data_IF_053412636846
#
_entry.id   IF_053412636846
#
_cell.length_a   1.000
_cell.length_b   1.000
_cell.length_c   1.000
_cell.angle_alpha   90.00
_cell.angle_beta   90.00
_cell.angle_gamma   90.00
#
_symmetry.space_group_name_H-M   'P 1'
#
loop_
_entity.id
_entity.type
_entity.pdbx_description
1 polymer ?
#
# COMPACT_ATOMS: atom_id res chain seq x y z
N UNK A 1 -8.33 -23.39 6.46
CA UNK A 1 -8.96 -23.17 5.75
C UNK A 1 -9.86 -23.91 4.92
N UNK A 2 -9.46 -24.43 3.42
CA UNK A 2 -9.76 -25.47 2.64
C UNK A 2 -10.55 -26.48 3.26
N UNK A 3 -10.20 -26.76 4.79
CA UNK A 3 -10.57 -28.04 5.37
C UNK A 3 -11.95 -27.33 6.56
N UNK A 4 -12.26 -26.24 6.65
CA UNK A 4 -13.41 -25.74 7.40
C UNK A 4 -14.84 -24.93 6.63
N UNK A 5 -16.00 -25.84 7.04
CA UNK A 5 -17.13 -26.08 6.07
C UNK A 5 -18.02 -24.69 5.50
N UNK A 6 -17.43 -23.99 7.05
CA UNK A 6 -18.63 -22.70 6.52
C UNK A 6 -17.61 -21.58 5.78
N UNK A 7 -16.50 -21.71 5.19
CA UNK A 7 -15.56 -21.08 4.15
C UNK A 7 -15.30 -21.69 3.04
N UNK A 8 -16.05 -20.33 2.17
CA UNK A 8 -15.79 -20.81 0.64
C UNK A 8 -14.55 -19.94 0.40
N UNK A 9 -13.83 -20.21 -0.65
CA UNK A 9 -12.50 -20.01 -0.79
C UNK A 9 -12.48 -19.73 -2.42
N UNK A 10 -12.65 -18.55 -2.94
CA UNK A 10 -12.52 -18.25 -4.48
C UNK A 10 -11.20 -17.38 -4.81
N UNK A 11 -10.32 -18.43 -5.13
CA UNK A 11 -8.81 -17.68 -6.11
C UNK A 11 -9.60 -17.33 -7.17
N UNK A 12 -8.08 -16.30 -7.56
CA UNK A 12 -8.62 -16.12 -9.32
C UNK A 12 -9.41 -14.82 -9.77
N UNK A 13 -9.69 -14.73 -8.19
CA UNK A 13 -11.44 -13.25 -7.97
C UNK A 13 -10.36 -12.01 -7.40
N UNK A 14 -11.38 -11.23 -8.48
CA UNK A 14 -10.55 -9.79 -7.87
C UNK A 14 -11.65 -8.69 -7.38
N UNK A 15 -11.88 -8.33 -6.63
CA UNK A 15 -13.17 -7.65 -6.26
C UNK A 15 -13.23 -6.00 -7.55
N UNK A 16 -13.97 -5.55 -7.89
CA UNK A 16 -14.26 -4.58 -9.03
C UNK A 16 -14.66 -3.21 -7.98
N UNK A 17 -15.73 -3.41 -7.80
CA UNK A 17 -16.39 -2.21 -6.58
C UNK A 17 -17.13 -2.84 -5.87
N UNK A 18 -17.46 -1.80 -4.36
CA UNK A 18 -18.63 -2.39 -3.51
C UNK A 18 -20.25 -1.56 -4.23
N UNK A 19 -20.38 -2.60 -3.92
CA UNK A 19 -22.00 -2.79 -4.08
C UNK A 19 -22.77 -2.10 -2.80
N UNK A 20 -23.57 -0.76 -2.89
CA UNK A 20 -24.18 -0.22 -1.71
C UNK A 20 -25.39 0.33 -1.83
N UNK A 21 -26.23 -0.19 -0.75
CA UNK A 21 -27.77 0.56 -0.97
C UNK A 21 -27.91 2.01 -1.56
N UNK A 22 -27.22 2.86 -1.75
CA UNK A 22 -27.12 4.10 -2.28
C UNK A 22 -27.44 3.90 -3.62
N UNK A 23 -26.31 3.24 -4.01
CA UNK A 23 -26.11 2.67 -5.68
C UNK A 23 -27.11 2.32 -6.02
N UNK A 24 -28.07 1.48 -5.62
CA UNK A 24 -28.82 0.78 -5.75
C UNK A 24 -30.64 1.59 -5.37
N UNK A 25 -30.02 2.55 -5.45
CA UNK A 25 -31.35 3.91 -5.52
C UNK A 25 -32.23 3.44 -4.31
N UNK A 26 -31.93 2.88 -3.37
CA UNK A 26 -32.71 2.49 -1.63
C UNK A 26 -32.49 3.71 -1.07
N UNK A 27 -33.31 3.48 -0.05
CA UNK A 27 -33.63 4.17 1.38
C UNK A 27 -32.54 4.31 2.17
N UNK A 28 -32.18 5.28 2.67
CA UNK A 28 -31.26 5.96 3.75
C UNK A 28 -31.69 4.91 4.94
N UNK A 29 -30.73 4.41 6.03
CA UNK A 29 -29.25 4.36 5.79
C UNK A 29 -28.09 3.80 4.47
N UNK A 30 -27.11 4.35 3.83
CA UNK A 30 -26.10 3.71 3.12
C UNK A 30 -25.74 2.27 3.72
N UNK A 31 -25.53 1.56 3.04
CA UNK A 31 -24.48 0.07 3.84
C UNK A 31 -24.31 -0.28 2.35
N UNK A 32 -23.19 -1.43 2.75
CA UNK A 32 -22.60 -2.19 1.77
C UNK A 32 -23.44 -3.58 1.74
N UNK A 33 -23.66 -4.02 0.66
CA UNK A 33 -25.24 -5.32 0.14
C UNK A 33 -24.18 -6.30 -0.30
N UNK A 34 -22.99 -6.16 -0.81
CA UNK A 34 -22.07 -7.16 -1.49
C UNK A 34 -20.87 -6.23 -2.39
N UNK A 35 -20.37 -7.00 -3.71
CA UNK A 35 -19.43 -6.72 -4.32
C UNK A 35 -19.81 -7.18 -5.76
N UNK A 36 -19.03 -6.57 -7.09
CA UNK A 36 -19.00 -7.31 -8.76
C UNK A 36 -17.31 -7.91 -8.16
N UNK A 37 -17.08 -8.69 -8.73
CA UNK A 37 -16.34 -9.58 -8.70
C UNK A 37 -15.78 -10.14 -10.00
N UNK A 38 -14.52 -9.95 -10.31
CA UNK A 38 -14.11 -10.53 -12.05
C UNK A 38 -13.34 -12.15 -11.17
N UNK A 39 -13.81 -13.00 -11.97
CA UNK A 39 -13.72 -14.18 -12.08
C UNK A 39 -12.67 -13.72 -13.01
N UNK A 40 -11.00 -14.15 -13.43
CA UNK A 40 -10.16 -14.05 -14.29
C UNK A 40 -9.75 -15.27 -15.19
N UNK A 41 -10.11 -16.53 -14.64
CA UNK A 41 -10.23 -17.19 -15.28
C UNK A 41 -11.21 -17.50 -16.52
N UNK A 42 -12.54 -17.02 -16.04
CA UNK A 42 -13.79 -17.28 -17.05
C UNK A 42 -13.56 -15.63 -17.42
N UNK A 43 -12.68 -14.77 -17.54
CA UNK A 43 -13.61 -13.24 -17.49
C UNK A 43 -14.52 -12.64 -17.80
N UNK A 44 -14.91 -13.00 -16.78
CA UNK A 44 -16.54 -12.70 -16.39
C UNK A 44 -16.92 -12.28 -15.08
N UNK A 45 -17.59 -11.15 -14.97
CA UNK A 45 -17.98 -10.08 -13.71
C UNK A 45 -19.01 -10.99 -13.55
N UNK A 46 -19.10 -11.46 -11.72
CA UNK A 46 -20.08 -11.80 -10.63
C UNK A 46 -20.51 -10.76 -10.22
N UNK A 47 -21.84 -11.00 -9.44
CA UNK A 47 -21.83 -10.69 -7.86
C UNK A 47 -21.68 -11.29 -6.48
N UNK A 48 -21.41 -11.24 -5.46
CA UNK A 48 -20.99 -11.78 -4.69
C UNK A 48 -22.41 -10.58 -3.46
N UNK A 49 -23.22 -11.42 -3.10
CA UNK A 49 -23.79 -10.47 -2.09
C UNK A 49 -24.01 -10.80 -0.86
N UNK A 50 -23.79 -10.11 0.34
CA UNK A 50 -23.54 -10.18 1.50
C UNK A 50 -23.83 -8.90 2.43
N UNK A 51 -24.74 -9.66 3.86
CA UNK A 51 -24.88 -8.80 5.14
C UNK A 51 -23.39 -8.09 5.20
N UNK A 52 -22.83 -8.79 5.52
CA UNK A 52 -20.96 -7.59 6.08
C UNK A 52 -19.96 -7.91 4.96
N UNK A 53 -19.65 -6.97 4.33
CA UNK A 53 -17.99 -7.42 4.08
C UNK A 53 -16.62 -6.48 4.86
N UNK A 54 -16.09 -7.94 4.87
CA UNK A 54 -14.81 -7.24 5.42
C UNK A 54 -13.69 -7.05 4.08
N UNK A 55 -13.08 -5.45 4.23
CA UNK A 55 -11.83 -5.31 3.39
C UNK A 55 -10.51 -5.81 4.21
N UNK A 56 -9.60 -7.32 3.87
CA UNK A 56 -8.49 -7.38 4.35
C UNK A 56 -7.36 -7.39 3.43
N UNK A 57 -7.90 -6.57 2.02
CA UNK A 57 -6.79 -6.73 1.11
C UNK A 57 -5.25 -6.13 1.04
N UNK A 58 -4.70 -5.33 2.16
CA UNK A 58 -3.05 -5.54 2.66
C UNK A 58 -3.12 -4.09 1.98
N UNK A 59 -1.64 -3.28 1.72
CA UNK A 59 -1.50 -2.13 1.66
C UNK A 59 -1.64 -1.54 0.08
N UNK A 60 -0.84 -0.42 -0.09
CA UNK A 60 -0.55 0.14 -1.23
C UNK A 60 0.57 0.49 -1.68
N UNK A 61 1.87 -0.63 -1.20
CA UNK A 61 3.31 -0.30 -1.44
C UNK A 61 3.40 -0.49 -3.38
N UNK A 62 2.38 -1.18 -4.02
CA UNK A 62 2.94 -1.50 -5.11
C UNK A 62 2.59 0.17 -6.03
N UNK A 63 1.88 0.97 -5.37
CA UNK A 63 2.30 2.13 -6.55
C UNK A 63 3.52 2.85 -6.70
N UNK A 64 4.87 2.17 -5.87
CA UNK A 64 6.33 2.58 -6.04
C UNK A 64 6.97 1.85 -6.75
N UNK A 65 7.54 2.55 -7.31
CA UNK A 65 8.55 1.65 -8.06
C UNK A 65 9.49 0.59 -7.49
N UNK A 66 10.10 0.75 -6.63
CA UNK A 66 10.52 -0.46 -5.38
C UNK A 66 9.51 -0.55 -4.31
N UNK A 67 9.32 -1.97 -4.25
CA UNK A 67 8.70 -2.76 -3.00
C UNK A 67 9.15 -3.96 -2.46
N UNK A 68 8.88 -3.89 -1.44
CA UNK A 68 8.97 -5.41 -0.58
C UNK A 68 7.85 -6.23 -0.76
N UNK A 69 6.99 -5.46 -1.18
CA UNK A 69 5.80 -6.36 -1.76
C UNK A 69 5.25 -7.31 -2.37
N UNK A 70 4.60 -8.89 -2.30
CA UNK A 70 4.39 -9.21 -3.54
C UNK A 70 2.97 -8.14 -4.46
N UNK A 71 3.16 -8.81 -5.80
CA UNK A 71 2.70 -7.95 -7.13
C UNK A 71 0.87 -7.64 -6.34
N UNK A 72 0.27 -8.31 -5.54
CA UNK A 72 -0.92 -7.67 -4.95
C UNK A 72 -0.98 -6.75 -4.34
N UNK A 73 0.21 -5.58 -3.81
CA UNK A 73 -0.20 -4.43 -2.89
C UNK A 73 -0.67 -3.37 -3.13
N UNK A 74 -1.73 -3.77 -3.96
CA UNK A 74 -2.21 -2.64 -5.07
C UNK A 74 -2.65 -1.81 -4.38
N UNK A 75 -3.55 -1.63 -2.79
CA UNK A 75 -4.80 -0.52 -2.07
C UNK A 75 -5.87 -0.71 -2.88
N UNK A 76 -6.23 -2.00 -3.34
CA UNK A 76 -7.64 -2.12 -3.91
C UNK A 76 -8.86 -1.90 -3.07
N UNK A 77 -8.45 -2.54 -1.47
CA UNK A 77 -9.35 -2.05 -0.61
C UNK A 77 -9.55 -0.65 -0.57
N UNK A 78 -8.56 -0.34 -0.01
CA UNK A 78 -8.56 1.45 -0.20
C UNK A 78 -9.40 2.19 -0.93
N UNK A 79 -9.38 1.68 -2.26
CA UNK A 79 -9.44 2.67 -3.66
C UNK A 79 -11.37 1.97 -3.77
N UNK A 80 -11.81 1.22 -2.94
CA UNK A 80 -13.05 0.51 -3.05
C UNK A 80 -13.89 1.28 -1.69
N UNK A 81 -13.34 1.52 -0.91
CA UNK A 81 -13.66 2.17 0.10
C UNK A 81 -13.78 3.41 0.06
N UNK A 82 -13.07 4.10 -0.57
CA UNK A 82 -13.37 5.75 -1.12
C UNK A 82 -13.86 5.69 -2.06
N UNK A 83 -14.32 5.30 -3.14
CA UNK A 83 -15.30 5.44 -4.06
C UNK A 83 -16.60 4.70 -3.65
N UNK A 84 -16.79 4.12 -2.43
CA UNK A 84 -17.67 3.99 -1.48
C UNK A 84 -18.28 5.13 -0.35
N UNK A 85 -17.59 6.01 -0.65
CA UNK A 85 -17.81 7.18 0.45
C UNK A 85 -16.63 6.84 1.62
N UNK A 86 -15.96 5.97 1.91
CA UNK A 86 -15.36 6.09 3.38
C UNK A 86 -14.40 7.18 3.63
N UNK A 87 -14.04 7.40 4.48
CA UNK A 87 -12.75 8.14 4.71
C UNK A 87 -11.46 7.84 4.27
N UNK A 88 -10.40 8.31 4.36
CA UNK A 88 -9.34 8.41 4.38
C UNK A 88 -8.15 8.60 5.14
N UNK A 89 -7.55 8.22 5.56
CA UNK A 89 -6.46 8.77 6.19
C UNK A 89 -4.95 8.41 6.38
N UNK A 90 -4.08 9.25 6.43
CA UNK A 90 -2.78 9.26 6.87
C UNK A 90 -1.81 8.50 5.75
N UNK A 91 -2.09 8.32 4.38
CA UNK A 91 -1.35 7.96 3.54
C UNK A 91 -0.16 8.16 2.87
N UNK A 92 0.07 9.63 2.98
CA UNK A 92 0.92 10.21 3.61
C UNK A 92 2.65 9.22 3.92
N UNK A 93 1.91 8.34 5.18
CA UNK A 93 2.71 7.75 5.95
C UNK A 93 3.39 6.31 5.65
N UNK A 94 4.08 6.55 4.40
CA UNK A 94 4.96 5.16 3.45
C UNK A 94 5.79 4.41 4.39
N UNK A 95 5.81 3.29 4.49
CA UNK A 95 7.68 3.16 5.19
C UNK A 95 8.19 2.53 4.11
N UNK A 96 9.23 3.11 4.07
CA UNK A 96 10.54 2.43 3.33
C UNK A 96 11.15 1.47 4.19
N UNK A 97 11.67 0.10 3.28
CA UNK A 97 12.65 -0.32 3.98
C UNK A 97 13.95 -0.16 3.09
N UNK A 98 15.19 -0.04 4.03
CA UNK A 98 16.04 0.70 3.22
C UNK A 98 17.09 -0.61 2.51
N UNK A 99 17.10 -1.61 2.73
CA UNK A 99 17.78 -2.44 1.89
C UNK A 99 16.91 -3.63 1.14
N UNK A 100 16.39 -3.40 0.25
CA UNK A 100 15.85 -4.54 -0.37
C UNK A 100 16.89 -4.39 -1.67
N UNK A 101 17.13 -6.11 -1.97
CA UNK A 101 17.82 -6.15 -3.18
C UNK A 101 17.75 -6.00 -4.69
N UNK A 102 19.00 -4.91 -4.97
CA UNK A 102 18.35 -4.36 -6.58
C UNK A 102 19.15 -5.53 -7.69
N UNK A 103 18.03 -5.81 -7.97
CA UNK A 103 18.33 -6.86 -9.26
C UNK A 103 17.05 -6.61 -10.04
N UNK A 104 17.22 -7.15 -11.55
CA UNK A 104 15.83 -6.81 -12.61
C UNK A 104 14.88 -8.00 -12.21
N UNK A 105 15.62 -9.16 -11.63
CA UNK A 105 14.77 -10.31 -11.64
C UNK A 105 14.01 -10.43 -9.76
N UNK A 106 14.42 -9.92 -8.96
CA UNK A 106 14.50 -9.75 -7.85
C UNK A 106 13.28 -8.57 -6.88
N UNK A 107 12.12 -9.26 -7.68
CA UNK A 107 10.88 -7.99 -7.30
C UNK A 107 10.46 -7.51 -6.43
N UNK A 108 10.66 -8.40 -5.17
CA UNK A 108 10.26 -7.92 -3.79
C UNK A 108 11.59 -8.69 -2.62
N UNK A 109 12.88 -9.08 -2.99
CA UNK A 109 13.48 -9.68 -2.08
C UNK A 109 14.05 -8.24 -0.82
N UNK A 110 13.77 -8.53 0.11
CA UNK A 110 13.95 -7.50 1.68
C UNK A 110 15.36 -8.45 2.27
N UNK A 111 16.60 -7.47 2.21
CA UNK A 111 17.53 -7.65 3.00
C UNK A 111 17.28 -7.81 4.57
N UNK A 112 17.18 -8.74 5.04
CA UNK A 112 16.55 -7.67 6.87
C UNK A 112 17.81 -6.89 7.27
N UNK A 113 17.23 -6.25 8.05
CA UNK A 113 17.62 -5.08 8.87
C UNK A 113 18.62 -5.79 9.85
N UNK A 114 18.43 -6.87 10.75
CA UNK A 114 19.36 -7.62 11.06
C UNK A 114 20.77 -7.77 10.41
N UNK A 115 20.84 -7.96 9.32
CA UNK A 115 22.08 -7.73 8.62
C UNK A 115 22.93 -6.53 9.29
N UNK A 116 22.07 -5.34 9.36
CA UNK A 116 23.09 -4.18 9.47
C UNK A 116 23.36 -3.99 11.23
N UNK A 117 22.62 -4.87 11.83
CA UNK A 117 22.32 -5.49 13.60
C UNK A 117 23.41 -6.04 13.83
N UNK A 118 23.93 -6.89 13.03
CA UNK A 118 24.93 -7.36 13.37
C UNK A 118 26.17 -7.33 12.43
N UNK A 119 26.25 -5.73 12.43
CA UNK A 119 27.85 -5.17 11.88
C UNK A 119 27.59 -4.93 10.03
N UNK A 120 26.49 -5.36 9.13
CA UNK A 120 26.77 -4.89 8.10
C UNK A 120 26.61 -3.61 7.63
N UNK A 121 27.52 -3.38 6.59
CA UNK A 121 27.34 -1.84 6.50
C UNK A 121 27.64 -1.23 5.01
N UNK A 122 26.88 0.08 4.60
CA UNK A 122 25.93 0.75 3.79
C UNK A 122 27.51 1.59 3.09
N UNK A 123 27.48 1.12 1.82
CA UNK A 123 28.67 1.43 1.34
C UNK A 123 28.17 2.34 -0.08
N UNK A 124 28.74 3.55 -0.73
CA UNK A 124 28.85 3.70 -2.24
C UNK A 124 29.92 3.19 -3.45
N UNK A 125 29.15 2.78 -4.68
CA UNK A 125 30.19 2.08 -5.18
C UNK A 125 31.37 2.18 -5.39
N UNK A 126 32.04 3.02 -5.09
CA UNK A 126 33.48 3.45 -4.99
C UNK A 126 34.27 2.52 -3.14
N UNK A 127 32.94 1.89 -2.25
CA UNK A 127 33.23 1.41 -1.50
C UNK A 127 33.51 2.28 0.05
N UNK A 128 33.14 3.31 0.04
CA UNK A 128 33.15 4.67 1.13
C UNK A 128 32.23 4.32 1.27
N UNK A 129 31.93 3.89 3.21
CA UNK A 129 31.12 3.85 3.85
C UNK A 129 30.79 5.13 4.52
N UNK A 130 29.01 5.81 4.11
CA UNK A 130 28.87 6.89 4.19
C UNK A 130 27.63 6.70 5.26
N UNK A 131 27.12 6.45 5.57
CA UNK A 131 25.98 6.48 7.12
C UNK A 131 26.48 7.35 8.30
N UNK A 132 28.02 6.90 8.35
CA UNK A 132 28.60 7.88 9.33
C UNK A 132 28.57 9.53 9.42
N UNK A 133 28.21 10.22 8.22
CA UNK A 133 28.00 11.56 7.62
C UNK A 133 26.53 11.87 8.04
N UNK A 134 25.58 10.91 8.46
CA UNK A 134 24.31 11.17 8.36
C UNK A 134 23.80 10.91 9.87
N UNK A 135 24.22 10.15 10.59
CA UNK A 135 23.65 10.19 11.93
C UNK A 135 24.81 9.16 12.66
N UNK A 136 24.87 9.46 13.98
CA UNK A 136 26.17 9.01 14.79
C UNK A 136 26.21 7.37 15.03
N UNK A 137 24.85 6.42 14.80
CA UNK A 137 24.64 5.30 14.93
C UNK A 137 25.24 4.64 14.03
N UNK A 138 25.56 5.41 12.45
CA UNK A 138 25.93 4.66 11.04
C UNK A 138 24.37 3.97 10.82
N UNK A 139 24.94 2.77 10.51
CA UNK A 139 23.68 1.65 9.76
C UNK A 139 22.84 1.21 11.22
N UNK A 140 22.65 1.36 12.72
CA UNK A 140 22.09 1.45 13.59
C UNK A 140 21.32 2.14 13.96
N UNK A 141 21.23 3.34 12.75
CA UNK A 141 20.24 4.39 12.88
C UNK A 141 18.41 4.07 12.43
N UNK A 142 17.89 4.78 13.28
CA UNK A 142 16.33 4.73 12.89
C UNK A 142 16.10 4.11 11.41
N UNK A 143 15.39 3.09 10.83
CA UNK A 143 14.89 3.05 9.77
C UNK A 143 14.42 3.96 8.36
N UNK A 144 14.09 4.84 9.17
CA UNK A 144 13.69 6.26 8.44
C UNK A 144 14.73 6.94 8.19
N UNK A 145 15.50 6.77 8.93
CA UNK A 145 17.18 7.92 8.88
C UNK A 145 18.04 7.14 7.44
N UNK A 146 17.98 5.64 8.07
CA UNK A 146 18.73 5.12 6.79
C UNK A 146 18.53 4.85 5.39
N UNK A 147 16.99 5.03 5.57
CA UNK A 147 16.32 5.10 3.85
C UNK A 147 16.54 6.52 3.37
N UNK A 148 16.28 7.79 4.35
CA UNK A 148 16.45 9.05 3.72
C UNK A 148 18.33 9.16 3.70
N UNK A 149 19.16 8.54 4.34
CA UNK A 149 20.57 8.72 3.67
C UNK A 149 20.77 8.21 2.56
N UNK A 150 20.25 6.95 2.38
CA UNK A 150 20.62 5.90 0.89
C UNK A 150 20.14 6.90 -0.01
N UNK A 151 18.65 7.12 0.18
CA UNK A 151 17.75 8.35 -0.64
C UNK A 151 18.84 8.95 -1.42
N UNK A 152 19.00 10.09 -0.57
CA UNK A 152 19.87 11.26 -0.71
C UNK A 152 21.67 10.32 -1.39
N UNK A 153 22.16 9.79 -0.87
CA UNK A 153 23.01 9.56 -2.13
C UNK A 153 23.07 8.69 -3.29
N UNK A 154 21.97 8.14 -3.74
CA UNK A 154 21.22 7.84 -4.69
C UNK A 154 20.86 8.72 -5.48
N UNK A 155 20.40 10.27 -4.90
CA UNK A 155 20.10 10.73 -5.40
C UNK A 155 21.21 12.38 -6.02
N UNK A 156 21.85 12.38 -5.15
CA UNK A 156 23.52 13.52 -5.19
C UNK A 156 24.36 12.80 -6.36
N UNK A 157 24.95 11.11 -5.74
CA UNK A 157 25.78 10.87 -6.89
C UNK A 157 24.99 10.05 -8.29
N UNK A 158 23.58 10.43 -8.66
CA UNK A 158 22.85 9.75 -9.66
C UNK A 158 22.65 8.28 -9.98
N UNK A 159 22.77 7.29 -8.64
CA UNK A 159 23.26 6.32 -8.49
C UNK A 159 21.65 5.49 -8.61
N UNK A 160 22.16 4.36 -9.38
CA UNK A 160 20.58 3.05 -9.85
C UNK A 160 20.47 2.70 -8.13
N UNK A 161 21.68 2.31 -7.37
CA UNK A 161 21.78 1.44 -6.27
C UNK A 161 22.71 1.95 -5.44
N UNK A 162 22.96 1.64 -3.81
CA UNK A 162 24.08 1.51 -2.93
C UNK A 162 24.33 0.08 -2.80
N UNK A 163 25.30 -0.14 -1.58
CA UNK A 163 25.59 -1.44 -1.36
C UNK A 163 25.49 -1.70 -0.12
N UNK A 164 24.97 -2.95 0.14
CA UNK A 164 25.31 -3.61 1.85
C UNK A 164 26.19 -4.86 2.11
N UNK A 165 27.24 -4.15 2.74
CA UNK A 165 28.15 -5.63 2.63
C UNK A 165 28.80 -6.22 4.40
N UNK A 166 28.28 -7.44 4.74
CA UNK A 166 29.10 -8.34 5.53
C UNK A 166 29.91 -8.91 5.42
N UNK A 167 30.69 -9.25 4.63
CA UNK A 167 31.36 -10.38 3.92
C UNK A 167 32.74 -9.83 4.77
N UNK A 168 33.16 -9.09 5.61
CA UNK A 168 33.92 -8.84 6.57
C UNK A 168 33.73 -9.77 7.78
N UNK A 169 32.65 -10.58 7.76
CA UNK A 169 32.29 -11.48 9.19
C UNK A 169 32.62 -12.81 8.32
N UNK A 170 33.31 -13.92 9.48
CA UNK A 170 33.10 -15.17 9.05
C UNK A 170 32.12 -16.07 8.27
N UNK A 171 32.50 -16.83 7.12
CA UNK A 171 31.61 -17.21 6.44
C UNK A 171 30.25 -18.13 6.87
N UNK A 172 31.15 -18.77 8.26
CA UNK A 172 30.23 -19.85 9.25
C UNK A 172 29.42 -18.77 9.97
N UNK A 173 29.34 -17.54 10.20
CA UNK A 173 28.62 -16.77 10.64
C UNK A 173 27.48 -16.51 10.36
N UNK A 174 27.56 -15.82 8.87
CA UNK A 174 26.48 -15.35 7.95
C UNK A 174 26.06 -16.40 7.60
N UNK A 175 26.62 -17.91 7.53
CA UNK A 175 25.61 -19.08 7.26
C UNK A 175 24.62 -19.74 8.26
N UNK A 176 24.94 -19.34 9.61
CA UNK A 176 24.45 -19.61 10.68
C UNK A 176 23.07 -18.45 10.80
N UNK A 177 23.41 -17.40 10.83
CA UNK A 177 23.00 -15.82 10.87
C UNK A 177 21.74 -15.45 9.76
N UNK A 178 22.06 -16.20 8.77
CA UNK A 178 21.38 -15.48 7.68
C UNK A 178 21.16 -16.70 6.00
N UNK A 179 21.24 -17.52 6.96
CA UNK A 179 20.73 -18.96 5.68
C UNK A 179 19.98 -18.45 4.62
N UNK A 180 18.75 -18.10 4.66
CA UNK A 180 17.69 -17.64 3.92
C UNK A 180 18.18 -16.34 2.84
N UNK A 181 18.72 -15.40 3.52
CA UNK A 181 19.38 -14.51 2.90
C UNK A 181 20.67 -14.60 2.14
N UNK A 182 21.42 -15.44 2.45
CA UNK A 182 22.47 -16.02 1.78
C UNK A 182 21.87 -16.99 0.09
N UNK A 183 20.88 -18.09 0.88
CA UNK A 183 20.22 -18.52 -0.13
C UNK A 183 19.55 -17.84 -1.53
N UNK A 184 18.52 -16.89 -1.47
CA UNK A 184 17.92 -15.43 -1.73
C UNK A 184 19.00 -15.05 -2.40
N UNK A 185 20.61 -14.13 -1.86
CA UNK A 185 21.36 -13.40 -2.84
C UNK A 185 21.87 -14.45 -4.00
N UNK A 186 22.34 -15.62 -3.46
CA UNK A 186 22.55 -16.39 -4.15
C UNK A 186 22.05 -16.99 -5.09
N UNK A 187 20.74 -17.31 -5.68
CA UNK A 187 19.65 -17.21 -6.55
C UNK A 187 20.21 -16.18 -7.82
N UNK A 188 20.17 -15.19 -7.27
CA UNK A 188 20.71 -13.84 -8.54
C UNK A 188 22.36 -13.43 -8.44
N UNK A 189 23.23 -14.37 -8.03
CA UNK A 189 24.93 -14.38 -8.51
C UNK A 189 25.17 -13.76 -7.30
N UNK A 190 24.72 -13.34 -6.31
CA UNK A 190 25.39 -12.34 -5.28
C UNK A 190 25.76 -13.14 -3.91
N UNK A 191 27.58 -13.98 -3.46
CA UNK A 191 27.91 -14.36 -2.38
C UNK A 191 28.06 -12.92 -1.57
N UNK A 192 26.63 -13.46 -0.46
CA UNK A 192 26.84 -11.74 0.91
C UNK A 192 28.51 -12.24 2.09
N UNK A 193 28.94 -13.60 1.21
CA UNK A 193 30.11 -13.33 2.00
C UNK A 193 31.39 -13.05 1.64
N UNK A 194 31.11 -13.23 0.81
CA UNK A 194 32.35 -12.33 -0.44
C UNK A 194 32.72 -10.70 -0.86
N UNK A 195 31.48 -10.26 -1.26
CA UNK A 195 31.05 -9.32 -1.61
C UNK A 195 30.11 -8.21 -1.53
N UNK A 196 30.23 -6.88 -1.51
CA UNK A 196 29.23 -6.04 -0.88
C UNK A 196 27.67 -6.19 -1.87
N UNK A 197 26.29 -6.55 -1.45
CA UNK A 197 25.25 -6.73 -2.78
C UNK A 197 24.68 -5.51 -2.72
N UNK A 198 23.79 -5.09 -3.94
CA UNK A 198 23.14 -3.71 -4.48
C UNK A 198 22.09 -3.68 -3.45
N UNK A 199 21.93 -2.51 -3.25
CA UNK A 199 20.27 -2.49 -2.39
C UNK A 199 19.63 -1.28 -2.57
N UNK A 200 18.29 -0.79 -2.59
CA UNK A 200 17.75 0.18 -3.18
C UNK A 200 16.64 0.20 -1.24
N UNK A 201 15.90 1.27 -1.38
CA UNK A 201 14.93 1.39 -0.43
C UNK A 201 13.89 1.23 -0.81
N UNK A 202 12.92 0.22 -0.33
CA UNK A 202 11.69 0.09 -1.07
C UNK A 202 10.27 0.33 -0.31
N UNK A 203 9.16 0.42 -0.90
CA UNK A 203 8.21 0.94 -0.37
C UNK A 203 7.63 -0.89 0.69
N UNK A 204 7.17 -0.05 1.78
CA UNK A 204 6.78 -1.83 3.25
C UNK A 204 6.00 -1.79 3.30
N UNK A 205 5.67 -0.45 3.75
CA UNK A 205 3.96 -0.83 4.30
C UNK A 205 3.33 0.78 4.61
N UNK A 206 2.10 0.48 4.68
CA UNK A 206 1.26 1.68 4.28
C UNK A 206 0.35 1.75 5.76
N UNK A 207 0.97 3.01 6.54
CA UNK A 207 0.15 3.36 8.06
C UNK A 207 -0.91 4.07 7.67
N UNK A 208 -1.51 4.83 6.80
CA UNK A 208 -2.77 4.83 6.36
C UNK A 208 -3.50 3.94 5.97
N UNK A 209 -4.99 4.62 5.44
CA UNK A 209 -5.64 3.25 4.98
C UNK A 209 -7.49 4.14 4.96
N UNK A 210 -8.25 2.94 5.26
CA UNK A 210 -9.77 3.13 5.44
C UNK A 210 -9.61 3.99 6.66
N UNK A 211 -10.46 4.71 7.30
CA UNK A 211 -10.95 5.19 8.64
C UNK A 211 -11.74 3.66 9.48
N UNK A 212 -11.18 3.65 10.00
CA UNK A 212 -11.92 2.30 10.98
C UNK A 212 -12.38 2.74 12.31
N UNK A 213 -12.91 2.38 13.30
CA UNK A 213 -13.21 2.33 14.93
C UNK A 213 -12.32 1.42 15.17
N UNK A 214 -12.10 0.54 16.71
CA UNK A 214 -11.81 -0.29 17.21
C UNK A 214 -12.46 -1.47 16.93
N UNK A 215 -13.42 -1.42 16.23
CA UNK A 215 -14.27 -2.74 15.95
C UNK A 215 -14.36 -2.86 14.13
N UNK A 216 -13.39 -1.91 13.80
CA UNK A 216 -12.94 -2.44 12.25
C UNK A 216 -13.93 -1.84 11.70
N UNK A 217 -15.00 -1.38 12.66
CA UNK A 217 -16.04 -0.44 10.82
C UNK A 217 -15.75 0.45 10.25
N UNK A 218 -16.37 0.56 9.03
CA UNK A 218 -15.96 2.12 8.16
C UNK A 218 -16.85 2.96 8.77
N UNK A 219 -16.92 3.80 7.93
CA UNK A 219 -18.28 5.14 7.74
C UNK A 219 -19.18 4.72 6.77
N UNK A 220 -19.22 3.31 6.17
CA UNK A 220 -20.44 2.66 5.63
C UNK A 220 -20.66 1.74 6.18
N UNK A 221 -21.67 1.47 6.55
CA UNK A 221 -22.62 0.21 7.17
C UNK A 221 -22.35 -0.82 6.71
N UNK A 222 -22.43 -1.99 7.84
CA UNK A 222 -22.03 -3.01 7.13
C UNK A 222 -20.47 -3.31 6.28
N UNK A 223 -19.88 -2.24 6.45
CA UNK A 223 -18.81 -2.07 5.54
C UNK A 223 -17.11 -2.41 6.62
N UNK A 224 -16.84 -3.31 6.81
CA UNK A 224 -15.38 -3.18 7.72
C UNK A 224 -13.97 -2.96 7.07
N UNK A 225 -13.11 -3.00 7.51
CA UNK A 225 -11.59 -2.46 7.47
C UNK A 225 -10.81 -3.10 8.23
N UNK A 226 -9.79 -4.12 7.70
CA UNK A 226 -8.73 -4.81 8.84
C UNK A 226 -7.79 -4.72 8.24
N UNK A 227 -6.59 -4.73 9.09
CA UNK A 227 -5.15 -5.12 8.31
C UNK A 227 -4.19 -3.88 7.97
N UNK A 228 -3.45 -4.00 7.14
CA UNK A 228 -2.77 -2.83 6.15
C UNK A 228 -3.88 -1.94 5.97
N UNK A 229 -4.95 -1.89 5.28
CA UNK A 229 -5.73 -1.78 4.20
C UNK A 229 -6.41 -0.61 5.62
N UNK A 230 -6.72 -0.49 6.77
CA UNK A 230 -7.28 0.49 7.69
C UNK A 230 -6.37 1.45 8.38
N UNK A 231 -6.93 2.56 8.28
CA UNK A 231 -6.11 3.51 9.68
C UNK A 231 -6.52 2.73 10.82
N UNK A 232 -6.29 2.47 11.62
CA UNK A 232 -6.51 2.28 13.05
C UNK A 232 -6.56 3.34 14.30
N UNK A 233 -5.60 4.34 13.46
CA UNK A 233 -4.55 5.30 14.53
C UNK A 233 -3.10 4.50 15.14
N UNK A 234 -3.37 3.59 15.37
CA UNK A 234 -2.27 2.25 15.87
C UNK A 234 -0.37 2.56 15.41
N UNK A 235 -0.23 2.81 14.43
CA UNK A 235 0.56 3.32 13.71
C UNK A 235 1.22 4.80 13.76
N UNK A 236 0.28 5.76 13.88
CA UNK A 236 0.48 7.51 13.91
C UNK A 236 1.25 7.26 12.30
N UNK A 237 2.26 8.33 12.66
CA UNK A 237 3.05 8.77 11.85
C UNK A 237 4.28 7.60 10.90
N UNK A 238 4.61 6.63 12.17
CA UNK A 238 5.63 5.54 11.76
C UNK A 238 5.29 4.23 12.50
N UNK A 239 5.09 2.83 11.71
CA UNK A 239 4.39 1.21 12.39
C UNK A 239 5.95 1.53 12.50
N UNK A 240 5.74 0.50 13.82
CA UNK A 240 6.44 0.01 14.85
C UNK A 240 6.73 -1.53 14.40
N UNK A 241 8.04 -2.62 14.23
CA UNK A 241 7.99 -3.42 13.95
C UNK A 241 7.48 -4.80 14.64
N UNK A 242 7.09 -5.65 13.87
CA UNK A 242 6.30 -6.32 14.44
C UNK A 242 4.64 -5.89 15.27
N UNK A 243 4.19 -5.12 15.17
CA UNK A 243 2.89 -4.51 15.13
C UNK A 243 1.39 -4.30 14.14
N UNK A 244 2.54 -5.15 12.94
CA UNK A 244 1.15 -5.09 12.29
C UNK A 244 0.65 -5.97 11.57
N UNK A 245 1.35 -7.36 12.41
CA UNK A 245 0.78 -8.74 12.53
C UNK A 245 -0.47 -8.84 13.54
N UNK A 246 0.02 -7.89 14.54
CA UNK A 246 -1.16 -7.67 15.90
C UNK A 246 -2.00 -7.17 15.56
N UNK A 247 -2.14 -5.74 14.68
CA UNK A 247 -2.84 -5.37 14.52
C UNK A 247 -4.00 -5.92 13.79
N UNK A 248 -3.54 -7.09 12.96
CA UNK A 248 -4.63 -8.06 11.61
C UNK A 248 -5.42 -8.92 12.58
N UNK A 249 -4.72 -9.34 13.66
CA UNK A 249 -5.22 -10.37 14.65
C UNK A 249 -6.29 -9.54 15.46
N UNK A 250 -5.85 -8.57 16.28
CA UNK A 250 -6.81 -7.93 17.36
C UNK A 250 -7.74 -6.95 16.51
N UNK A 251 -8.08 -6.52 15.63
CA UNK A 251 -9.16 -5.62 14.61
C UNK A 251 -9.67 -6.79 13.99
N UNK A 252 -9.42 -8.16 13.76
CA UNK A 252 -10.19 -9.30 13.47
C UNK A 252 -10.84 -9.94 13.99
N UNK A 253 -10.48 -9.94 15.10
CA UNK A 253 -11.52 -10.76 16.32
C UNK A 253 -12.35 -9.44 16.87
N UNK A 254 -12.13 -8.56 16.93
CA UNK A 254 -12.81 -7.58 17.15
C UNK A 254 -14.14 -7.08 16.39
N UNK A 255 -13.82 -7.06 15.10
CA UNK A 255 -14.57 -7.11 14.02
C UNK A 255 -15.42 -8.79 13.82
N UNK A 256 -15.10 -9.34 14.16
CA UNK A 256 -15.44 -10.82 14.01
C UNK A 256 -16.82 -11.14 15.03
N UNK A 257 -16.64 -10.26 16.75
CA UNK A 257 -17.41 -10.33 17.45
C UNK A 257 -18.46 -9.08 17.40
N UNK A 258 -18.27 -8.03 16.91
CA UNK A 258 -19.34 -7.12 16.55
C UNK A 258 -20.29 -7.28 15.63
N UNK A 259 -19.78 -8.25 14.59
CA UNK A 259 -20.35 -9.04 13.27
C UNK A 259 -21.47 -10.14 13.91
N UNK A 260 -20.49 -10.96 14.80
CA UNK A 260 -21.89 -11.81 14.98
C UNK A 260 -22.71 -11.13 16.82
N UNK A 261 -22.33 -10.55 16.87
CA UNK A 261 -23.46 -9.43 17.80
C UNK A 261 -24.43 -8.80 16.96
N UNK A 262 -24.68 -8.55 16.70
CA UNK A 262 -25.43 -7.64 15.40
C UNK A 262 -26.00 -8.47 13.79
N UNK A 263 -25.43 -9.79 13.76
CA UNK A 263 -25.96 -10.41 12.69
C UNK A 263 -27.47 -10.65 12.50
N UNK A 264 -28.24 -9.90 11.31
CA UNK A 264 -29.24 -10.28 11.13
C UNK A 264 -29.67 -10.27 9.96
N UNK A 265 -30.28 -11.84 9.34
CA UNK A 265 -29.87 -12.56 7.98
C UNK A 265 -31.15 -11.22 7.24
N UNK A 266 -31.00 -10.99 6.56
CA UNK A 266 -32.21 -10.07 5.41
C UNK A 266 -32.67 -11.44 5.11
N UNK A 267 -33.78 -11.05 5.31
CA UNK A 267 -35.48 -11.88 4.61
C UNK A 267 -35.50 -12.31 3.35
N UNK A 268 -34.71 -10.94 2.60
CA UNK A 268 -34.77 -11.29 1.52
C UNK A 268 -33.42 -10.27 0.68
N UNK A 269 -32.39 -10.94 -0.14
CA UNK A 269 -31.17 -9.77 -0.57
C UNK A 269 -31.46 -8.63 -1.34
N UNK A 270 -30.90 -7.67 -1.74
CA UNK A 270 -31.55 -6.70 -2.61
C UNK A 270 -31.55 -6.93 -3.97
N UNK A 271 -32.34 -6.69 -4.77
CA UNK A 271 -31.64 -7.06 -6.24
C UNK A 271 -30.61 -6.69 -7.17
N UNK A 272 -29.31 -6.66 -7.00
CA UNK A 272 -28.36 -6.40 -7.87
C UNK A 272 -28.21 -6.09 -9.24
N UNK A 273 -28.26 -5.34 -10.04
CA UNK A 273 -28.24 -5.20 -11.45
C UNK A 273 -27.03 -6.29 -11.87
N UNK A 274 -27.06 -7.10 -13.17
CA UNK A 274 -26.13 -7.24 -13.65
C UNK A 274 -24.97 -6.42 -14.01
N UNK A 275 -23.55 -6.92 -14.19
CA UNK A 275 -22.48 -6.06 -14.93
C UNK A 275 -22.52 -5.82 -15.96
N UNK A 276 -22.73 -4.89 -16.55
CA UNK A 276 -22.77 -4.40 -18.05
C UNK A 276 -21.16 -4.86 -18.55
N UNK A 277 -21.26 -6.17 -19.10
CA UNK A 277 -20.29 -6.94 -20.04
C UNK A 277 -20.42 -6.14 -21.85
N UNK A 278 -21.75 -5.56 -22.17
CA UNK A 278 -21.53 -5.35 -23.39
C UNK A 278 -20.31 -4.97 -24.08
N UNK A 279 -18.83 -4.16 -23.63
CA UNK A 279 -17.84 -3.10 -23.86
C UNK A 279 -16.78 -3.98 -24.97
N UNK A 280 -16.17 -3.40 -25.70
CA UNK A 280 -15.03 -3.73 -26.75
C UNK A 280 -14.04 -4.40 -26.08
N UNK A 281 -13.00 -4.79 -26.63
CA UNK A 281 -11.63 -5.46 -26.38
C UNK A 281 -11.06 -4.89 -27.28
N UNK A 282 -9.96 -4.11 -26.88
CA UNK A 282 -8.76 -3.69 -27.45
C UNK A 282 -7.50 -3.94 -27.12
N UNK A 283 -6.39 -4.76 -28.09
CA UNK A 283 -5.09 -5.09 -27.60
C UNK A 283 -4.10 -3.45 -27.67
N UNK A 284 -4.21 -2.46 -28.58
CA UNK A 284 -3.63 -1.74 -28.40
C UNK A 284 -3.68 -0.60 -26.75
N UNK A 285 -5.03 -1.10 -26.06
CA UNK A 285 -5.46 -0.46 -25.09
C UNK A 285 -4.28 -1.06 -23.72
N UNK A 286 -4.10 -2.26 -24.06
CA UNK A 286 -2.94 -3.45 -22.91
C UNK A 286 -2.09 -2.49 -23.00
N UNK A 287 -1.36 -1.94 -24.27
CA UNK A 287 0.01 -1.95 -24.24
C UNK A 287 0.21 0.01 -23.29
N UNK A 288 -1.22 0.48 -23.62
CA UNK A 288 -1.47 1.51 -22.93
C UNK A 288 -1.63 1.79 -20.73
N UNK A 289 -2.42 1.04 -20.70
CA UNK A 289 -2.56 0.13 -19.08
C UNK A 289 -0.96 -0.41 -19.05
N UNK A 290 -0.62 -0.87 -19.29
CA UNK A 290 1.50 -1.20 -19.54
C UNK A 290 2.52 0.22 -18.97
N UNK A 291 2.06 0.90 -20.02
CA UNK A 291 2.82 1.93 -19.96
C UNK A 291 2.56 2.67 -18.71
N UNK A 292 1.23 3.56 -18.73
CA UNK A 292 0.57 4.09 -17.19
C UNK A 292 1.16 3.57 -15.80
N UNK A 293 0.67 1.97 -16.30
CA UNK A 293 1.44 1.70 -14.98
C UNK A 293 2.39 1.81 -14.12
N UNK A 294 3.66 1.74 -15.46
CA UNK A 294 5.05 2.12 -15.08
C UNK A 294 5.05 3.48 -14.79
N UNK A 295 4.70 4.55 -15.51
CA UNK A 295 4.73 5.81 -15.50
C UNK A 295 4.52 6.58 -13.92
N UNK A 296 2.86 5.73 -13.59
CA UNK A 296 2.58 6.25 -12.08
C UNK A 296 4.05 5.64 -11.22
N UNK A 297 4.41 4.28 -11.13
CA UNK A 297 5.38 3.63 -10.01
C UNK A 297 6.64 4.73 -10.26
N UNK A 298 6.49 4.94 -11.48
CA UNK A 298 8.32 5.88 -11.24
C UNK A 298 8.07 7.16 -10.95
N UNK A 299 6.94 8.02 -10.94
CA UNK A 299 6.78 9.32 -10.61
C UNK A 299 6.55 9.28 -9.02
N UNK A 300 6.12 8.28 -8.60
CA UNK A 300 5.65 7.85 -7.57
C UNK A 300 6.78 7.71 -6.86
N UNK A 301 7.49 6.99 -6.95
CA UNK A 301 9.26 7.26 -6.52
C UNK A 301 9.42 8.23 -6.30
N UNK A 302 9.88 8.97 -7.41
CA UNK A 302 10.67 10.06 -7.75
C UNK A 302 10.03 11.47 -6.76
N UNK A 303 8.48 11.74 -7.07
CA UNK A 303 8.37 12.85 -6.32
C UNK A 303 7.51 12.54 -5.13
N UNK A 304 7.01 11.31 -4.82
CA UNK A 304 6.42 11.02 -3.18
C UNK A 304 6.87 10.13 -2.19
N UNK A 305 8.40 9.77 -3.02
CA UNK A 305 9.15 8.78 -2.10
C UNK A 305 9.62 9.36 -0.84
N UNK A 306 11.00 9.51 -0.50
CA UNK A 306 11.16 9.54 0.98
C UNK A 306 11.35 10.79 1.29
N UNK A 307 11.80 11.78 0.55
CA UNK A 307 12.55 13.14 0.52
C UNK A 307 11.63 13.61 -0.16
N UNK A 308 10.81 14.94 -0.03
CA UNK A 308 9.65 15.47 -0.40
C UNK A 308 9.71 17.15 -0.45
N UNK A 309 9.02 17.64 -1.50
CA UNK A 309 8.86 19.07 -1.35
C UNK A 309 7.27 19.48 -2.13
N UNK A 310 6.50 20.28 -2.17
CA UNK A 310 5.87 20.65 -2.85
C UNK A 310 5.59 20.61 -4.26
N UNK A 311 6.40 21.44 -4.91
CA UNK A 311 6.70 21.68 -6.30
C UNK A 311 7.03 19.54 -6.72
N UNK A 312 7.57 18.74 -6.30
CA UNK A 312 7.22 17.33 -6.52
C UNK A 312 6.36 17.25 -6.31
N UNK A 313 5.54 16.97 -5.12
CA UNK A 313 4.43 16.44 -4.85
C UNK A 313 3.05 17.67 -5.51
N UNK A 314 2.94 18.37 -6.26
CA UNK A 314 2.09 18.91 -7.68
C UNK A 314 2.70 18.34 -8.91
N UNK A 315 3.82 18.16 -9.46
CA UNK A 315 4.66 17.27 -10.35
C UNK A 315 3.72 16.01 -10.46
N UNK A 316 3.56 15.68 -9.26
CA UNK A 316 3.05 14.38 -9.36
C UNK A 316 1.53 14.36 -9.30
N UNK A 317 0.85 15.31 -8.23
CA UNK A 317 -0.80 15.75 -8.51
C UNK A 317 -1.40 15.85 -10.14
N UNK A 318 -0.26 16.70 -10.84
CA UNK A 318 -1.07 16.98 -12.28
C UNK A 318 -1.27 15.57 -13.21
N UNK A 319 0.04 14.86 -12.99
CA UNK A 319 0.30 13.21 -14.02
C UNK A 319 -1.01 12.78 -13.37
N UNK A 320 -0.92 12.40 -12.03
CA UNK A 320 -1.89 12.08 -11.47
C UNK A 320 -3.84 11.79 -12.29
N UNK A 321 -4.15 13.22 -12.35
CA UNK A 321 -5.12 14.33 -12.60
C UNK A 321 -5.06 13.33 -14.74
N UNK A 322 -4.18 13.73 -15.25
CA UNK A 322 -4.17 13.40 -16.65
C UNK A 322 -4.35 11.60 -16.88
N UNK A 323 -3.74 10.79 -15.88
CA UNK A 323 -4.02 9.37 -15.51
C UNK A 323 -5.57 9.21 -15.57
N UNK A 324 -6.04 9.78 -14.61
CA UNK A 324 -7.50 9.75 -14.22
C UNK A 324 -8.53 10.30 -15.36
N UNK A 325 -8.32 10.81 -16.30
CA UNK A 325 -8.96 11.51 -17.65
C UNK A 325 -8.70 9.67 -18.43
N UNK A 326 -7.35 9.53 -18.65
CA UNK A 326 -7.37 8.50 -19.27
C UNK A 326 -8.26 7.01 -19.13
N UNK A 327 -7.57 6.58 -17.66
CA UNK A 327 -9.11 5.68 -17.08
C UNK A 327 -10.26 5.96 -17.22
N UNK A 328 -10.87 7.03 -17.00
CA UNK A 328 -12.58 7.31 -17.10
C UNK A 328 -12.68 6.67 -18.43
N UNK A 329 -12.35 7.63 -19.67
CA UNK A 329 -12.09 7.08 -20.81
C UNK A 329 -11.80 5.55 -21.17
N UNK A 330 -10.98 4.75 -20.61
CA UNK A 330 -10.83 3.35 -20.93
C UNK A 330 -12.27 2.49 -20.11
N UNK A 331 -12.64 3.31 -18.85
CA UNK A 331 -13.21 2.51 -18.00
C UNK A 331 -14.40 2.53 -18.55
N UNK A 332 -14.90 3.60 -19.21
CA UNK A 332 -16.26 4.11 -19.71
C UNK A 332 -16.53 2.89 -20.68
N UNK A 333 -15.58 2.86 -21.65
CA UNK A 333 -15.84 2.13 -23.54
C UNK A 333 -15.23 0.55 -23.38
N UNK A 334 -14.57 0.25 -22.61
CA UNK A 334 -13.82 -1.05 -22.44
C UNK A 334 -14.19 -2.24 -21.37
N UNK A 335 -14.30 -3.64 -22.23
CA UNK A 335 -14.32 -4.90 -21.03
C UNK A 335 -12.60 -4.37 -19.76
N UNK A 336 -13.58 -4.90 -18.65
CA UNK A 336 -12.79 -4.87 -17.35
C UNK A 336 -11.45 -5.98 -17.66
N UNK A 337 -10.58 -5.68 -17.17
CA UNK A 337 -9.46 -6.83 -16.98
C UNK A 337 -8.25 -6.29 -16.01
N UNK A 338 -7.94 -7.91 -15.31
CA UNK A 338 -6.76 -7.30 -13.83
C UNK A 338 -6.11 -6.15 -14.08
N UNK A 339 -5.58 -5.99 -15.24
CA UNK A 339 -4.51 -4.70 -15.20
C UNK A 339 -5.01 -3.61 -15.39
N UNK A 340 -6.30 -2.77 -15.65
CA UNK A 340 -6.64 -1.86 -15.86
C UNK A 340 -7.35 -1.53 -14.35
N UNK A 341 -8.10 -3.47 -13.60
CA UNK A 341 -8.20 -2.79 -12.19
C UNK A 341 -6.99 -2.00 -11.56
N UNK A 342 -6.26 -2.59 -11.44
CA UNK A 342 -4.82 -2.75 -11.11
C UNK A 342 -5.06 -0.79 -10.98
N UNK A 343 -4.68 -0.39 -12.36
CA UNK A 343 -3.97 1.07 -12.79
C UNK A 343 -4.81 1.64 -12.00
N UNK A 344 -6.38 1.65 -12.04
CA UNK A 344 -7.27 2.15 -11.51
C UNK A 344 -7.16 2.56 -9.88
N UNK A 345 -6.67 1.82 -9.14
CA UNK A 345 -6.91 1.16 -8.14
C UNK A 345 -5.35 1.68 -7.38
N UNK A 346 -4.72 1.98 -8.34
CA UNK A 346 -3.11 2.73 -7.91
C UNK A 346 -3.27 3.72 -8.22
N UNK A 347 -3.90 4.34 -9.52
CA UNK A 347 -3.68 5.76 -9.07
C UNK A 347 -4.63 6.28 -8.30
N UNK A 348 -5.83 5.88 -7.68
CA UNK A 348 -6.63 6.11 -7.08
C UNK A 348 -6.21 6.40 -5.25
N UNK A 349 -5.05 5.88 -4.84
CA UNK A 349 -4.28 5.36 -3.97
C UNK A 349 -2.99 6.57 -3.95
N UNK A 350 -2.68 6.52 -4.68
CA UNK A 350 -1.17 7.47 -5.42
C UNK A 350 -1.81 9.14 -5.35
N UNK A 351 -3.39 9.43 -5.54
CA UNK A 351 -4.19 9.97 -5.85
C UNK A 351 -4.14 11.03 -4.22
N UNK A 352 -4.50 10.10 -3.25
CA UNK A 352 -5.16 9.96 -2.06
C UNK A 352 -3.60 10.27 -1.21
N UNK A 353 -2.79 9.19 -1.40
CA UNK A 353 -1.32 9.65 -0.91
C UNK A 353 -0.88 11.14 -1.17
N UNK A 354 -0.78 11.83 -2.11
CA UNK A 354 -0.37 13.08 -2.40
C UNK A 354 -1.43 14.17 -2.03
N UNK A 355 -2.71 13.80 -1.98
CA UNK A 355 -3.16 14.74 -1.22
C UNK A 355 -3.01 14.75 0.61
N UNK A 356 -2.81 13.67 0.82
CA UNK A 356 -2.79 13.73 2.52
C UNK A 356 -0.90 14.44 2.65
N UNK A 357 -0.02 14.32 1.47
CA UNK A 357 1.66 14.62 1.94
C UNK A 357 1.29 16.40 1.31
N UNK A 358 -0.14 16.42 0.34
CA UNK A 358 0.16 18.14 0.30
C UNK A 358 -0.81 19.38 1.48
N UNK A 359 -1.46 18.40 2.47
CA UNK A 359 -2.00 18.97 3.36
C UNK A 359 -0.98 18.95 5.09
N UNK A 360 -0.53 17.85 4.56
CA UNK A 360 0.71 18.17 5.94
C UNK A 360 1.68 19.11 5.48
N UNK A 361 1.79 20.20 6.73
CA UNK A 361 2.75 21.66 6.67
C UNK A 361 3.54 20.73 7.51
N UNK A 362 4.27 20.10 7.87
CA UNK A 362 5.53 19.63 8.83
C UNK A 362 5.97 18.21 8.16
N UNK A 363 7.12 18.17 9.05
CA UNK A 363 7.83 16.96 8.77
C UNK A 363 7.38 15.61 9.78
N UNK A 364 7.11 14.94 9.93
CA UNK A 364 7.07 14.03 11.13
C UNK A 364 7.03 12.41 10.71
N UNK A 365 7.78 11.51 11.39
CA UNK A 365 7.54 10.50 11.26
C UNK A 365 8.58 9.89 9.54
N UNK A 366 7.07 9.09 8.75
CA UNK A 366 7.29 8.41 7.52
C UNK A 366 6.93 10.06 6.30
N UNK A 367 6.94 11.01 6.56
CA UNK A 367 6.42 12.09 5.78
C UNK A 367 8.03 13.04 6.42
N UNK A 368 8.80 13.67 5.31
CA UNK A 368 9.57 13.80 5.30
C UNK A 368 9.73 15.05 4.01
N UNK A 369 9.80 16.41 4.39
CA UNK A 369 9.63 17.77 3.47
C UNK A 369 10.14 18.59 3.74
N UNK A 370 11.10 18.98 2.63
CA UNK A 370 12.43 20.02 2.55
C UNK A 370 11.38 21.37 3.11
N UNK A 371 10.36 21.33 2.47
CA UNK A 371 9.61 22.89 3.04
C UNK A 371 9.06 22.93 4.08
N UNK A 372 8.88 22.06 4.91
CA UNK A 372 8.31 22.01 6.15
C UNK A 372 9.11 21.30 6.82
N UNK A 373 10.44 21.33 7.59
CA UNK A 373 11.18 20.15 8.17
C UNK A 373 11.22 20.17 9.17
N UNK A 374 10.43 20.95 10.34
CA UNK A 374 10.13 21.13 11.53
C UNK A 374 8.98 20.42 11.92
N UNK A 375 8.52 19.61 12.92
CA UNK A 375 7.62 18.83 13.94
C UNK A 375 7.26 19.53 14.31
N UNK A 376 5.33 20.06 14.22
CA UNK A 376 4.38 20.67 15.17
C UNK A 376 4.14 19.94 16.34
N UNK A 377 3.91 21.03 17.51
CA UNK A 377 3.42 20.36 18.96
C UNK A 377 2.87 19.61 18.27
N UNK A 378 1.87 20.09 17.82
CA UNK A 378 0.59 19.07 17.88
C UNK A 378 -0.11 17.86 16.79
N UNK A 379 0.02 16.72 17.01
CA UNK A 379 -0.11 16.20 16.35
C UNK A 379 -1.25 15.83 15.83
N UNK A 380 -1.66 16.06 14.66
CA UNK A 380 -2.76 15.68 13.21
C UNK A 380 -2.77 14.79 12.63
N UNK A 381 -4.08 13.98 12.38
CA UNK A 381 -3.77 13.07 11.33
C UNK A 381 -4.86 13.73 10.31
N UNK A 382 -4.47 13.42 9.21
CA UNK A 382 -4.65 13.81 7.79
C UNK A 382 -5.90 12.74 7.09
N UNK A 383 -7.13 13.51 7.46
CA UNK A 383 -7.92 12.82 6.74
C UNK A 383 -8.98 13.40 5.61
N UNK A 384 -8.70 12.74 4.39
CA UNK A 384 -9.29 13.08 3.07
C UNK A 384 -11.07 12.54 3.16
N UNK A 385 -11.85 13.39 2.91
CA UNK A 385 -13.39 12.76 3.03
C UNK A 385 -13.71 12.95 1.60
N UNK A 386 -14.21 11.71 0.55
CA UNK A 386 -14.83 11.68 -0.69
C UNK A 386 -16.68 13.04 -0.84
N UNK A 387 -16.79 13.57 -1.86
CA UNK A 387 -17.55 14.06 -2.04
C UNK A 387 -19.02 13.25 -1.63
N UNK A 388 -18.89 12.08 -2.08
CA UNK A 388 -19.96 11.78 -1.79
C UNK A 388 -19.90 10.52 0.05
N UNK A 389 -19.54 11.72 1.01
CA UNK A 389 -19.65 11.02 2.12
C UNK A 389 -21.11 11.08 2.79
N UNK A 390 -21.10 10.19 3.05
CA UNK A 390 -22.55 9.76 3.99
C UNK A 390 -22.73 10.55 5.08
N UNK A 391 -23.85 11.77 4.61
CA UNK A 391 -24.18 12.82 5.75
C UNK A 391 -24.92 12.64 7.25
N UNK A 392 -24.61 11.22 7.28
CA UNK A 392 -25.57 10.69 8.16
C UNK A 392 -24.63 9.41 9.33
N UNK A 393 -23.88 9.48 8.68
CA UNK A 393 -23.08 8.49 9.26
C UNK A 393 -22.59 8.39 10.71
N UNK A 394 -22.24 7.70 11.82
CA UNK A 394 -21.99 7.77 12.71
C UNK A 394 -20.44 8.07 12.80
N UNK A 395 -20.07 9.29 13.12
CA UNK A 395 -18.98 9.29 12.66
C UNK A 395 -18.10 8.63 13.66
N UNK A 396 -17.07 7.64 13.02
CA UNK A 396 -15.86 7.43 13.75
C UNK A 396 -15.09 8.26 13.94
N UNK A 397 -15.07 8.27 15.24
CA UNK A 397 -14.15 9.23 16.00
C UNK A 397 -13.46 8.08 16.79
N UNK A 398 -12.13 8.72 17.09
CA UNK A 398 -10.68 7.85 17.54
C UNK A 398 -11.32 8.81 18.96
N UNK A 399 -12.03 8.39 19.88
CA UNK A 399 -12.15 8.93 21.36
C UNK A 399 -10.93 8.47 21.27
#
# INVERSE_FOLDING_TARGET
VRAEPGITTLEHHIAIDLITAQKLGMASPDRAVGAYVLDTKASKVGIISAESVVLATGGASKSYLYTSNPDTSTGDGIAMAWRAGCRISNMEFVQFHPTCLYHPHAKSSLISEAVRGEGGRLLLPDGTRFMKQHHELEELAPRDIVARAIDYEMKLHGLDSVFLDISHKPKEFILEHFPNIYENCMQYGFDICKEPVPVVPAAHYTCGGVVTDLQGRTDLTNLYCVGEASCTGLHGANRLASNSLLECLVMADASAQHISANFTKATKPPVIPEWDESRVTDPDERIVVAHNWDELRRFMWDYVGIVRTDKRLERAAHRIDLLKEEIRDYYSNFKVSSDLLELRNLVTVADLTVQCALKRRESRGLHYTLNCPDTKRIARDNVIVPANYPAHANMVTWD
#
